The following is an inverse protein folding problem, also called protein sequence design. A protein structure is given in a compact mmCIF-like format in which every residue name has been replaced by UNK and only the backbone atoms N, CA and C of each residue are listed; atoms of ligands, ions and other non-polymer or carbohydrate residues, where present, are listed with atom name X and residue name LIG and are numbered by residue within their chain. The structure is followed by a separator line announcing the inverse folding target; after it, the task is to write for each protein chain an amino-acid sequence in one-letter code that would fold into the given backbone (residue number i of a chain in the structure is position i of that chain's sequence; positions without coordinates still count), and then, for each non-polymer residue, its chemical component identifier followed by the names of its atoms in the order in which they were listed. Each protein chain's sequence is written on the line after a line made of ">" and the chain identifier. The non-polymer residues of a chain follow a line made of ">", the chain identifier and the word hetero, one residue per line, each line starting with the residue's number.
data_IF_314303775045
#
_entry.id   IF_314303775045
#
_cell.length_a   1.000
_cell.length_b   1.000
_cell.length_c   1.000
_cell.angle_alpha   90.00
_cell.angle_beta   90.00
_cell.angle_gamma   90.00
#
_symmetry.space_group_name_H-M   'P 1'
#
loop_
_entity.id
_entity.type
_entity.pdbx_description
1 polymer ?
#
# COMPACT_ATOMS: atom_id res chain seq x y z
N UNK A 1 -8.14 14.01 3.95
CA UNK A 1 -8.53 13.62 4.75
C UNK A 1 -6.98 12.65 5.53
N UNK A 2 -6.91 12.65 7.11
CA UNK A 2 -5.99 11.73 7.68
C UNK A 2 -4.72 12.31 7.44
N UNK A 3 -3.92 12.24 5.87
CA UNK A 3 -2.25 12.59 5.70
C UNK A 3 -2.53 14.38 5.68
N UNK A 4 -3.29 14.56 5.03
CA UNK A 4 -3.93 16.35 4.94
C UNK A 4 -3.72 17.15 6.10
N UNK A 5 -4.86 16.55 6.84
CA UNK A 5 -5.14 17.14 8.08
C UNK A 5 -3.68 16.79 8.66
N UNK A 6 -2.84 15.82 8.88
CA UNK A 6 -1.70 15.78 10.01
C UNK A 6 -0.73 16.51 9.15
N UNK A 7 -0.78 16.97 7.89
CA UNK A 7 0.44 18.00 7.17
C UNK A 7 0.25 19.13 8.14
N UNK A 8 -1.08 19.46 7.99
CA UNK A 8 -1.66 20.83 8.52
C UNK A 8 -1.46 21.35 9.97
N UNK A 9 -1.17 20.26 11.27
CA UNK A 9 -1.31 20.34 11.82
C UNK A 9 0.03 19.59 12.56
N UNK A 10 1.46 19.33 11.87
CA UNK A 10 2.13 19.31 11.91
C UNK A 10 3.44 20.59 12.30
N UNK A 11 2.82 21.34 11.78
CA UNK A 11 3.50 23.30 11.87
C UNK A 11 3.55 23.84 13.12
N UNK A 12 2.61 23.27 14.05
CA UNK A 12 2.49 24.78 15.19
C UNK A 12 2.34 25.68 14.62
N UNK A 13 1.95 26.54 15.43
CA UNK A 13 1.35 28.11 15.56
C UNK A 13 2.25 28.95 14.94
N UNK A 14 3.75 28.62 14.60
CA UNK A 14 4.40 29.51 14.34
C UNK A 14 5.10 28.94 12.06
N UNK A 15 4.71 27.76 11.61
CA UNK A 15 4.68 27.86 10.45
C UNK A 15 3.60 27.15 9.16
N UNK A 16 3.33 28.45 8.95
CA UNK A 16 2.38 27.86 7.89
C UNK A 16 3.10 27.47 6.42
N UNK A 17 2.79 26.19 6.35
CA UNK A 17 2.97 24.71 5.64
C UNK A 17 1.88 25.78 4.30
N UNK A 18 2.70 26.48 3.16
CA UNK A 18 2.64 27.09 2.08
C UNK A 18 2.54 25.89 1.55
N UNK A 19 1.82 24.96 1.62
CA UNK A 19 1.83 23.94 0.33
C UNK A 19 0.88 23.96 -0.77
N UNK A 20 1.29 24.27 -1.47
CA UNK A 20 1.26 24.99 -3.05
C UNK A 20 0.38 23.89 -3.37
N UNK A 21 -1.39 24.51 -4.37
CA UNK A 21 -1.91 23.23 -4.75
C UNK A 21 -1.55 22.09 -6.05
N UNK A 22 -0.50 22.94 -6.96
CA UNK A 22 0.44 22.02 -7.66
C UNK A 22 1.19 20.69 -6.83
N UNK A 23 1.73 20.82 -5.61
CA UNK A 23 1.83 19.99 -4.60
C UNK A 23 0.77 19.09 -4.17
N UNK A 24 -0.11 19.71 -3.84
CA UNK A 24 -1.78 18.48 -3.59
C UNK A 24 -2.00 17.96 -4.31
N UNK A 25 -2.01 18.16 -5.93
CA UNK A 25 -2.67 17.74 -7.03
C UNK A 25 -1.30 16.80 -7.51
N UNK A 26 -0.12 17.13 -7.49
CA UNK A 26 0.68 15.81 -8.05
C UNK A 26 0.94 15.01 -7.22
N UNK A 27 0.83 14.87 -5.59
CA UNK A 27 0.77 13.98 -4.56
C UNK A 27 -0.44 13.22 -4.33
N UNK A 28 -1.90 13.80 -4.97
CA UNK A 28 -2.78 13.00 -4.81
C UNK A 28 -3.15 12.10 -6.71
N UNK A 29 -2.49 13.37 -7.66
CA UNK A 29 -2.94 12.22 -8.41
C UNK A 29 -1.62 11.29 -9.02
N UNK A 30 -0.57 11.12 -8.23
CA UNK A 30 0.40 9.77 -8.25
C UNK A 30 -0.10 8.89 -7.01
N UNK A 31 -0.72 9.13 -5.86
CA UNK A 31 -0.96 8.41 -4.58
C UNK A 31 -2.04 7.49 -5.89
N UNK A 32 -3.15 8.17 -6.45
CA UNK A 32 -4.42 7.38 -7.11
C UNK A 32 -3.95 6.57 -8.12
N UNK A 33 -2.56 7.04 -8.90
CA UNK A 33 -2.30 5.96 -9.92
C UNK A 33 -1.85 4.69 -9.35
N UNK A 34 -0.93 4.92 -7.96
CA UNK A 34 -0.06 3.45 -7.65
C UNK A 34 -1.47 2.65 -6.76
N UNK A 35 -2.60 3.63 -6.25
CA UNK A 35 -3.52 2.64 -5.45
C UNK A 35 -3.76 1.77 -6.51
N UNK A 36 -4.31 2.26 -7.97
CA UNK A 36 -4.62 1.78 -9.24
C UNK A 36 -3.72 0.49 -9.49
N UNK A 37 -2.81 0.73 -9.75
CA UNK A 37 -2.17 -1.16 -10.01
C UNK A 37 -1.78 -1.50 -8.56
N UNK A 38 -1.76 -1.12 -7.68
CA UNK A 38 -1.92 -1.72 -6.43
C UNK A 38 -3.12 -2.51 -6.27
N UNK A 39 -3.97 -2.13 -6.47
CA UNK A 39 -5.25 -2.73 -6.43
C UNK A 39 -5.54 -4.25 -7.63
N UNK A 40 -4.21 -4.48 -8.71
CA UNK A 40 -4.16 -5.10 -8.99
C UNK A 40 -3.47 -6.69 -8.80
N UNK A 41 -2.36 -6.42 -8.04
CA UNK A 41 -1.53 -7.38 -6.82
C UNK A 41 -2.61 -8.57 -6.04
N UNK A 42 -3.95 -7.99 -5.90
CA UNK A 42 -4.93 -9.37 -5.24
C UNK A 42 -5.07 -10.18 -6.22
N UNK A 43 -5.91 -9.33 -7.56
CA UNK A 43 -6.08 -10.00 -9.16
C UNK A 43 -4.27 -11.09 -9.22
N UNK A 44 -3.90 -10.26 -9.57
CA UNK A 44 -2.56 -11.23 -9.96
C UNK A 44 -2.04 -12.27 -8.84
N UNK A 45 -1.93 -12.02 -7.83
CA UNK A 45 -1.97 -13.37 -6.92
C UNK A 45 -2.98 -14.57 -6.77
N UNK A 46 -3.66 -13.92 -6.96
CA UNK A 46 -4.87 -14.91 -6.75
C UNK A 46 -5.77 -15.71 -8.07
N UNK A 47 -5.42 -15.46 -9.31
CA UNK A 47 -4.78 -15.95 -10.47
C UNK A 47 -3.79 -17.43 -10.31
N UNK A 48 -2.24 -16.16 -9.63
CA UNK A 48 -1.29 -17.57 -9.78
C UNK A 48 -1.31 -18.51 -8.34
N UNK A 49 -2.47 -18.24 -7.87
CA UNK A 49 -2.78 -19.06 -6.64
C UNK A 49 -4.20 -20.41 -7.22
N UNK A 50 -4.81 -19.84 -8.47
CA UNK A 50 -5.52 -21.15 -9.09
C UNK A 50 -4.45 -21.12 -10.13
N UNK A 51 -4.15 -21.08 -10.61
CA UNK A 51 -2.86 -21.90 -11.23
C UNK A 51 -1.86 -23.19 -10.67
N UNK A 52 -1.99 -22.75 -9.60
CA UNK A 52 -0.81 -23.45 -8.32
C UNK A 52 0.32 -23.15 -7.96
N UNK A 53 0.79 -21.72 -8.93
CA UNK A 53 2.22 -21.51 -8.46
C UNK A 53 2.58 -20.73 -7.17
N UNK A 54 1.55 -20.48 -6.32
CA UNK A 54 1.39 -19.99 -5.19
C UNK A 54 0.67 -20.82 -4.16
N UNK A 55 0.70 -20.72 -2.90
CA UNK A 55 -0.11 -21.10 -1.99
C UNK A 55 -0.06 -19.95 -0.81
N UNK A 56 -1.35 -20.20 0.01
CA UNK A 56 -1.73 -19.28 0.82
C UNK A 56 -0.55 -19.61 1.74
N UNK A 57 -0.36 -20.89 2.25
CA UNK A 57 0.69 -20.96 3.60
C UNK A 57 2.32 -20.13 2.97
N UNK A 58 2.61 -20.41 0.99
CA UNK A 58 3.83 -19.95 0.86
C UNK A 58 3.82 -18.40 1.03
N UNK A 59 2.75 -17.56 1.13
CA UNK A 59 2.20 -15.82 1.01
C UNK A 59 2.08 -15.61 2.46
N UNK A 60 1.59 -16.03 3.41
CA UNK A 60 1.66 -16.54 4.66
C UNK A 60 2.94 -16.17 5.39
N UNK A 61 4.12 -17.28 5.06
CA UNK A 61 5.27 -17.23 5.48
C UNK A 61 6.42 -15.74 4.97
N UNK A 62 6.00 -15.35 3.73
CA UNK A 62 6.49 -14.20 3.39
C UNK A 62 6.04 -13.05 3.83
N UNK A 63 5.29 -12.94 4.72
CA UNK A 63 4.52 -11.51 5.27
C UNK A 63 5.62 -10.47 5.57
N UNK A 64 6.25 -10.99 6.08
CA UNK A 64 7.52 -10.07 6.42
C UNK A 64 8.55 -9.31 4.97
N UNK A 65 8.21 -10.47 4.02
CA UNK A 65 9.15 -9.58 3.00
C UNK A 65 8.28 -8.75 2.24
N UNK A 66 6.80 -9.02 2.39
CA UNK A 66 6.04 -8.36 1.75
C UNK A 66 5.49 -6.97 2.24
N UNK A 67 5.96 -6.85 3.88
CA UNK A 67 5.57 -5.67 4.39
C UNK A 67 7.02 -5.11 4.10
N UNK A 68 8.09 -5.39 3.93
CA UNK A 68 9.15 -4.69 3.72
C UNK A 68 8.88 -3.96 2.22
N UNK A 69 8.53 -4.92 1.36
CA UNK A 69 8.59 -4.40 -0.06
C UNK A 69 7.39 -3.46 -0.20
N UNK A 70 6.28 -3.36 0.39
CA UNK A 70 5.08 -2.29 0.47
C UNK A 70 5.58 -1.23 1.02
N UNK A 71 6.79 -1.15 2.03
CA UNK A 71 7.40 -0.03 3.64
C UNK A 71 8.10 0.70 2.22
N UNK A 72 8.90 -0.27 1.17
CA UNK A 72 9.61 0.39 0.46
C UNK A 72 9.44 1.07 -1.24
N UNK A 73 8.09 0.54 -1.27
CA UNK A 73 7.06 1.08 -2.07
C UNK A 73 6.67 2.68 -1.53
N UNK A 74 6.23 2.20 -0.79
CA UNK A 74 5.48 3.46 0.26
C UNK A 74 6.62 5.09 0.46
N UNK A 75 7.92 4.50 0.72
CA UNK A 75 8.81 5.67 0.98
C UNK A 75 9.18 5.67 -0.86
N UNK A 76 9.24 5.39 -1.77
CA UNK A 76 9.38 6.06 -3.25
C UNK A 76 8.29 7.19 -3.46
N UNK A 77 7.17 6.65 -2.98
CA UNK A 77 5.85 7.14 -3.46
C UNK A 77 5.66 8.85 -2.45
N UNK A 78 5.79 8.72 -1.18
CA UNK A 78 5.27 9.76 -0.38
C UNK A 78 6.94 10.37 0.06
N UNK A 79 6.91 11.43 0.29
CA UNK A 79 8.00 12.46 0.45
C UNK A 79 8.85 10.79 1.76
N UNK A 80 9.85 11.76 2.43
CA UNK A 80 10.88 10.79 3.57
C UNK A 80 10.04 11.47 4.22
N UNK A 81 8.81 10.98 4.87
CA UNK A 81 8.04 11.03 6.11
C UNK A 81 7.87 9.91 6.58
N UNK A 82 8.06 9.63 7.75
CA UNK A 82 7.50 8.01 8.55
C UNK A 82 5.97 8.16 8.58
N UNK A 83 5.58 8.95 8.53
CA UNK A 83 3.89 9.17 9.68
C UNK A 83 3.44 8.86 7.73
N UNK A 84 3.46 9.75 6.74
CA UNK A 84 2.86 9.88 5.57
C UNK A 84 2.99 8.17 5.13
N UNK A 85 4.26 7.75 5.50
CA UNK A 85 4.22 6.44 4.99
C UNK A 85 3.57 5.32 5.47
N UNK A 86 3.59 5.58 6.56
CA UNK A 86 2.91 4.33 7.50
C UNK A 86 1.40 4.35 7.36
N UNK A 87 0.81 5.68 7.18
CA UNK A 87 -0.53 5.71 6.68
C UNK A 87 -0.98 5.24 5.20
N UNK A 88 0.48 5.30 4.38
CA UNK A 88 0.10 4.73 3.14
C UNK A 88 0.17 3.01 3.06
N UNK A 89 1.46 2.48 4.29
CA UNK A 89 0.70 1.75 4.39
C UNK A 89 -0.02 0.21 4.96
N UNK A 90 -0.97 1.19 5.56
CA UNK A 90 -2.10 0.08 6.02
C UNK A 90 -2.50 -0.01 4.89
N UNK A 91 -3.21 0.41 3.46
CA UNK A 91 -4.08 0.35 2.35
C UNK A 91 -3.38 -0.75 1.90
N UNK A 92 -2.28 -0.30 1.85
CA UNK A 92 -1.60 -1.43 0.89
C UNK A 92 -1.27 -3.12 2.04
N UNK A 93 -1.11 -2.77 3.13
CA UNK A 93 -0.91 -4.41 4.00
C UNK A 93 -2.42 -4.87 3.93
N UNK A 94 -3.69 -3.96 3.97
CA UNK A 94 -4.80 -4.80 3.71
C UNK A 94 -4.77 -5.03 2.64
N UNK A 95 -4.47 -4.34 1.19
CA UNK A 95 -4.77 -5.18 -0.11
C UNK A 95 -3.99 -7.02 -0.07
N UNK A 96 -2.70 -6.43 0.67
CA UNK A 96 -2.26 -7.84 0.35
C UNK A 96 -2.75 -9.46 1.99
N UNK A 97 -3.13 -8.53 2.50
CA UNK A 97 -4.13 -9.57 3.33
C UNK A 97 -5.13 -10.29 2.65
N UNK A 98 -6.03 -9.08 1.90
CA UNK A 98 -7.18 -9.30 1.38
C UNK A 98 -6.66 -10.68 0.28
N UNK A 99 -5.38 -10.22 -0.58
CA UNK A 99 -5.21 -11.09 -1.62
C UNK A 99 -5.05 -12.73 -0.81
N UNK A 100 -3.97 -12.56 0.14
CA UNK A 100 -3.92 -14.07 1.15
C UNK A 100 -5.45 -14.62 1.21
N UNK A 101 -6.16 -14.05 1.63
CA UNK A 101 -7.64 -14.61 1.68
C UNK A 101 -8.40 -14.97 0.65
N UNK A 102 -8.24 -14.20 -0.52
CA UNK A 102 -9.00 -14.86 -1.35
C UNK A 102 -7.50 -16.03 -2.02
N UNK A 103 -6.76 -16.22 -1.99
CA UNK A 103 -5.64 -17.29 -2.83
C UNK A 103 -6.54 -18.33 -1.42
N UNK A 104 -6.45 -18.38 -0.09
CA UNK A 104 -7.15 -19.26 0.51
C UNK A 104 -8.35 -20.14 0.22
N UNK A 105 -9.51 -18.74 -0.29
CA UNK A 105 -10.41 -19.42 -0.81
C UNK A 105 -10.49 -20.26 -2.36
N UNK A 106 -10.14 -19.22 -3.17
CA UNK A 106 -10.02 -19.62 -4.49
C UNK A 106 -8.78 -20.50 -5.45
N UNK A 107 -7.94 -20.90 -4.42
CA UNK A 107 -6.11 -20.98 -5.06
C UNK A 107 -6.66 -22.87 -4.64
N UNK A 108 -6.04 -23.85 -5.40
CA UNK A 108 -5.74 -25.13 -5.27
C UNK A 108 -4.63 -25.12 -3.92
N UNK A 109 -4.90 -26.07 -3.23
CA UNK A 109 -3.86 -26.55 -1.72
C UNK A 109 -3.11 -26.93 -3.39
N UNK A 110 -1.52 -26.94 -3.87
CA UNK A 110 -0.87 -27.06 -3.71
C UNK A 110 -0.01 -28.66 -3.25
N UNK A 111 -0.06 -29.23 -4.40
CA UNK A 111 -0.10 -31.07 -3.80
C UNK A 111 1.31 -31.18 -4.27
#
# INVERSE_FOLDING_TARGET
>A
PLAFEFLMNFGGDKDQAMITIGEYLSFFSSTTIIFGITFELPLILTLLGIAGIIDKEFLASKRRFAIVLLAALSAVITPPDVISMLVMMGPLILLYESSIVLVGIFGQKSA
#
